data_IF_059203350651
#
_entry.id   IF_059203350651
#
_cell.length_a   1.000
_cell.length_b   1.000
_cell.length_c   1.000
_cell.angle_alpha   90.00
_cell.angle_beta   90.00
_cell.angle_gamma   90.00
#
_symmetry.space_group_name_H-M   'P 1'
#
loop_
_entity.id
_entity.type
_entity.pdbx_description
1 polymer ?
#
# COMPACT_ATOMS: atom_id res chain seq x y z
N UNK A 1 -5.01 3.33 2.15
CA UNK A 1 -6.32 2.60 1.73
C UNK A 1 -6.31 3.46 0.47
N UNK A 2 -6.31 4.64 0.09
CA UNK A 2 -6.71 4.88 -1.28
C UNK A 2 -5.85 4.57 -2.48
N UNK A 3 -4.50 4.08 -2.29
CA UNK A 3 -3.69 3.26 -3.29
C UNK A 3 -4.37 1.82 -3.30
N UNK A 4 -4.67 1.19 -2.24
CA UNK A 4 -4.90 -0.16 -2.34
C UNK A 4 -6.31 -0.59 -3.43
N UNK A 5 -7.50 0.71 -3.10
CA UNK A 5 -8.77 0.62 -4.30
C UNK A 5 -8.16 0.30 -5.58
N UNK A 6 -7.07 0.89 -5.81
CA UNK A 6 -6.84 0.81 -7.54
C UNK A 6 -5.92 -0.54 -7.66
N UNK A 7 -5.49 -1.11 -6.73
CA UNK A 7 -5.04 -2.86 -7.49
C UNK A 7 -5.92 -3.90 -7.57
N UNK A 8 -7.28 -3.72 -7.80
CA UNK A 8 -8.06 -4.41 -8.05
C UNK A 8 -8.87 -5.45 -7.25
N UNK A 9 -9.37 -6.32 -7.98
CA UNK A 9 -10.39 -7.27 -7.19
C UNK A 9 -9.91 -8.74 -7.63
N UNK A 10 -10.82 -9.98 -7.14
CA UNK A 10 -10.82 -10.98 -7.33
C UNK A 10 -10.55 -11.18 -9.09
N UNK A 11 -11.25 -10.59 -9.88
CA UNK A 11 -11.68 -10.80 -11.05
C UNK A 11 -10.40 -9.34 -12.41
N UNK A 12 -10.19 -8.82 -11.45
CA UNK A 12 -9.45 -7.35 -11.98
C UNK A 12 -8.21 -7.59 -11.40
N UNK A 13 -7.10 -7.47 -12.59
CA UNK A 13 -5.79 -6.68 -11.91
C UNK A 13 -4.72 -8.64 -11.35
N UNK A 14 -5.55 -9.44 -11.89
CA UNK A 14 -5.10 -10.59 -11.22
C UNK A 14 -5.28 -11.79 -12.81
N UNK A 15 -4.72 -12.50 -13.43
CA UNK A 15 -4.39 -13.54 -14.23
C UNK A 15 -5.32 -14.71 -13.57
N UNK A 16 -5.22 -15.21 -12.28
CA UNK A 16 -5.41 -15.85 -11.33
C UNK A 16 -5.82 -15.46 -10.12
N UNK A 17 -6.56 -15.53 -9.71
CA UNK A 17 -7.01 -15.03 -8.25
C UNK A 17 -6.77 -15.86 -7.29
N UNK A 18 -6.88 -17.78 -7.71
CA UNK A 18 -6.19 -18.58 -6.94
C UNK A 18 -4.93 -18.56 -6.21
N UNK A 19 -4.01 -18.31 -7.27
CA UNK A 19 -2.75 -17.99 -7.30
C UNK A 19 -2.29 -17.07 -6.01
N UNK A 20 -3.33 -15.95 -6.38
CA UNK A 20 -2.93 -14.61 -6.16
C UNK A 20 -3.11 -14.54 -4.73
N UNK A 21 -4.45 -15.40 -4.18
CA UNK A 21 -4.62 -15.33 -2.88
C UNK A 21 -3.57 -16.55 -1.77
N UNK A 22 -2.99 -17.66 -2.74
CA UNK A 22 -2.65 -17.78 -1.99
C UNK A 22 -0.95 -17.67 -1.53
N UNK A 23 -0.27 -16.54 -2.53
CA UNK A 23 0.64 -15.96 -3.21
C UNK A 23 0.70 -14.96 -1.75
N UNK A 24 -0.63 -13.89 -1.54
CA UNK A 24 -0.90 -12.87 0.03
C UNK A 24 -0.99 -13.63 1.41
N UNK A 25 -0.99 -14.86 1.31
CA UNK A 25 -1.27 -15.71 2.72
C UNK A 25 0.31 -15.88 3.13
N UNK A 26 1.21 -16.25 1.86
CA UNK A 26 2.42 -16.48 2.01
C UNK A 26 3.37 -15.34 2.32
N UNK A 27 3.31 -14.48 1.82
CA UNK A 27 3.59 -13.22 2.06
C UNK A 27 3.67 -12.69 3.26
N UNK A 28 2.24 -12.67 3.62
CA UNK A 28 1.59 -12.49 5.29
C UNK A 28 2.43 -12.91 6.09
N UNK A 29 2.51 -14.44 5.95
CA UNK A 29 3.42 -15.49 7.08
C UNK A 29 4.78 -15.03 7.30
N UNK A 30 5.30 -14.77 6.05
CA UNK A 30 6.86 -14.50 6.23
C UNK A 30 7.12 -13.06 6.66
N UNK A 31 5.85 -12.39 6.62
CA UNK A 31 5.99 -10.72 7.28
C UNK A 31 5.91 -10.68 8.69
N UNK A 32 5.05 -11.82 9.22
CA UNK A 32 5.12 -12.04 10.52
C UNK A 32 6.26 -12.47 11.26
N UNK A 33 7.14 -13.72 10.37
CA UNK A 33 8.20 -14.18 11.33
C UNK A 33 9.58 -12.88 10.54
N UNK A 34 9.29 -12.21 10.06
CA UNK A 34 10.16 -10.65 9.94
C UNK A 34 10.07 -10.26 10.65
N UNK A 35 8.61 -9.84 11.16
CA UNK A 35 8.49 -8.74 12.32
C UNK A 35 9.20 -9.51 13.80
N UNK A 36 9.08 -10.74 14.19
CA UNK A 36 9.40 -11.41 15.30
C UNK A 36 11.07 -10.71 15.05
N UNK A 37 11.97 -11.19 14.05
CA UNK A 37 13.50 -11.24 14.03
C UNK A 37 13.56 -9.19 13.75
N UNK A 38 12.96 -8.72 13.63
CA UNK A 38 12.96 -7.12 13.96
C UNK A 38 12.69 -6.79 15.13
N UNK A 39 11.53 -7.69 16.24
CA UNK A 39 11.56 -7.36 17.77
C UNK A 39 12.73 -7.98 18.25
N UNK A 40 13.39 -9.16 17.77
CA UNK A 40 14.44 -9.58 18.23
C UNK A 40 15.56 -8.55 18.48
N UNK A 41 16.42 -8.03 17.41
CA UNK A 41 16.98 -7.12 17.04
C UNK A 41 16.55 -5.96 17.73
N UNK A 42 15.37 -5.14 18.02
CA UNK A 42 14.98 -4.36 19.00
C UNK A 42 15.15 -4.17 20.14
N UNK A 43 15.17 -5.40 20.43
CA UNK A 43 15.59 -6.07 22.34
C UNK A 43 16.91 -6.05 22.41
N UNK A 44 17.64 -6.10 21.42
CA UNK A 44 19.45 -6.05 21.41
C UNK A 44 19.83 -5.08 21.58
N UNK A 45 19.20 -4.05 20.53
CA UNK A 45 19.76 -2.78 20.63
C UNK A 45 19.60 -2.11 22.08
N UNK A 46 18.13 -2.06 22.42
CA UNK A 46 18.15 -1.65 23.91
C UNK A 46 18.73 -1.95 24.85
N UNK A 47 19.49 -3.23 25.18
CA UNK A 47 20.27 -3.93 25.67
C UNK A 47 21.51 -3.57 25.65
N UNK A 48 22.08 -2.68 24.73
CA UNK A 48 23.38 -2.14 24.05
C UNK A 48 24.27 -3.07 22.96
N UNK A 49 23.71 -4.29 22.52
CA UNK A 49 24.02 -5.32 22.08
C UNK A 49 24.64 -5.08 20.30
N UNK A 50 23.59 -4.37 20.24
CA UNK A 50 23.73 -3.45 18.64
C UNK A 50 23.53 -1.69 18.46
N UNK A 51 24.39 -1.09 18.18
CA UNK A 51 24.73 0.08 18.03
C UNK A 51 23.40 1.10 17.08
N UNK A 52 23.12 0.22 15.94
CA UNK A 52 21.98 0.39 14.91
C UNK A 52 21.49 -0.78 14.29
N UNK A 53 19.80 -0.67 14.45
CA UNK A 53 18.99 -1.77 13.65
C UNK A 53 18.66 -1.25 11.90
N UNK A 54 19.48 -0.32 11.39
CA UNK A 54 19.20 -0.18 10.46
C UNK A 54 20.25 -0.61 9.32
N UNK A 55 21.52 -0.95 10.05
CA UNK A 55 22.77 -1.57 9.40
C UNK A 55 22.51 -2.74 8.54
N UNK A 56 22.75 -3.29 7.63
CA UNK A 56 22.97 -4.33 6.58
C UNK A 56 23.79 -5.72 8.05
N UNK A 57 24.91 -5.11 8.65
CA UNK A 57 25.50 -5.95 9.65
C UNK A 57 24.42 -6.85 10.61
N UNK A 58 23.68 -5.70 10.96
CA UNK A 58 22.96 -6.44 12.45
C UNK A 58 21.90 -7.34 11.96
N UNK A 59 21.35 -7.31 10.68
CA UNK A 59 20.74 -8.47 10.22
C UNK A 59 21.28 -9.22 10.59
N UNK A 60 20.05 -10.57 10.69
CA UNK A 60 20.19 -12.18 11.24
C UNK A 60 20.20 -12.44 10.10
N UNK A 61 21.66 -13.76 9.80
CA UNK A 61 21.41 -15.00 8.65
C UNK A 61 19.83 -15.10 8.76
N UNK A 62 18.44 -15.57 9.85
CA UNK A 62 17.29 -15.96 9.39
C UNK A 62 16.59 -14.40 8.63
N UNK A 63 16.79 -13.53 9.01
CA UNK A 63 16.41 -12.26 8.83
C UNK A 63 16.41 -11.93 7.06
N UNK A 64 17.63 -12.11 6.74
CA UNK A 64 18.23 -12.43 5.40
C UNK A 64 17.30 -13.34 4.39
N UNK A 65 17.16 -14.21 5.38
CA UNK A 65 16.62 -15.72 4.68
C UNK A 65 15.31 -14.49 3.99
N UNK A 66 14.47 -14.47 5.44
CA UNK A 66 13.35 -14.01 5.19
C UNK A 66 12.94 -12.84 4.27
N UNK A 67 13.62 -11.95 3.90
CA UNK A 67 13.71 -10.99 2.72
C UNK A 67 14.13 -11.33 1.25
N UNK A 68 14.85 -12.48 1.39
CA UNK A 68 15.47 -13.36 -0.09
C UNK A 68 14.07 -14.09 -0.13
N UNK A 69 13.07 -14.41 0.49
CA UNK A 69 11.86 -15.34 0.31
C UNK A 69 10.90 -14.52 0.05
N UNK A 70 10.28 -13.11 0.84
CA UNK A 70 9.51 -12.39 0.49
C UNK A 70 9.93 -11.98 -0.72
N UNK A 71 10.71 -11.39 -1.19
CA UNK A 71 11.20 -11.07 -2.76
C UNK A 71 10.80 -11.89 -3.82
N UNK A 72 11.22 -13.17 -3.74
CA UNK A 72 10.88 -14.36 -4.28
C UNK A 72 9.38 -14.31 -4.84
N UNK A 73 8.63 -14.39 -3.18
CA UNK A 73 7.27 -14.23 -3.35
C UNK A 73 6.48 -13.20 -3.84
N UNK A 74 7.22 -11.84 -4.24
CA UNK A 74 6.47 -10.75 -4.72
C UNK A 74 6.83 -10.83 -5.74
N UNK A 75 8.14 -11.48 -6.84
CA UNK A 75 8.41 -11.29 -7.96
C UNK A 75 7.67 -12.42 -8.66
N UNK A 76 6.85 -13.57 -8.21
CA UNK A 76 5.93 -14.75 -8.15
C UNK A 76 4.37 -14.02 -8.79
N UNK A 77 4.08 -13.11 -7.31
CA UNK A 77 2.67 -12.63 -7.65
C UNK A 77 2.54 -11.44 -9.00
N UNK A 78 3.95 -10.49 -8.87
CA UNK A 78 4.04 -9.81 -10.19
C UNK A 78 4.01 -10.09 -11.44
N UNK A 79 4.27 -11.45 -11.66
CA UNK A 79 4.04 -12.33 -13.10
C UNK A 79 2.61 -12.65 -13.19
N UNK A 80 1.83 -13.23 -12.02
CA UNK A 80 0.41 -13.35 -11.95
C UNK A 80 -0.72 -11.85 -12.36
N UNK A 81 -0.21 -10.87 -11.89
CA UNK A 81 -0.50 -9.78 -11.70
C UNK A 81 -0.78 -8.70 -13.18
N UNK A 82 -1.92 -8.32 -13.40
CA UNK A 82 -2.14 -7.55 -14.83
C UNK A 82 -2.20 -6.45 -14.49
N UNK A 83 -1.28 -5.21 -14.47
CA UNK A 83 -0.68 -4.20 -13.89
C UNK A 83 -1.97 -3.06 -14.11
N UNK A 84 -1.94 -2.14 -13.52
CA UNK A 84 -2.97 -0.94 -14.47
C UNK A 84 -3.82 -1.38 -14.48
N UNK A 85 -4.52 -2.55 -14.31
CA UNK A 85 -5.55 -3.09 -15.32
C UNK A 85 -7.23 -2.44 -14.63
N UNK A 86 -7.31 -1.37 -13.71
CA UNK A 86 -8.72 -1.02 -13.47
C UNK A 86 -8.49 0.08 -14.51
N UNK A 87 -7.29 1.02 -14.31
CA UNK A 87 -7.03 2.13 -15.06
C UNK A 87 -7.52 1.74 -16.67
N UNK A 88 -6.79 0.99 -17.34
CA UNK A 88 -6.94 0.35 -18.60
C UNK A 88 -8.26 0.17 -19.04
N UNK A 89 -9.39 -0.80 -18.31
CA UNK A 89 -10.41 -0.80 -18.37
C UNK A 89 -11.14 0.20 -18.75
N UNK A 90 -10.98 1.39 -17.68
CA UNK A 90 -11.36 2.77 -17.78
C UNK A 90 -11.48 3.87 -19.19
N UNK A 91 -9.68 3.70 -19.94
CA UNK A 91 -9.56 4.03 -20.95
C UNK A 91 -10.00 3.69 -22.16
N UNK A 92 -9.65 2.15 -21.92
CA UNK A 92 -10.42 1.54 -23.05
C UNK A 92 -12.18 1.32 -23.44
N UNK A 93 -12.37 2.22 -22.48
CA UNK A 93 -14.19 2.49 -23.04
C UNK A 93 -14.48 3.60 -23.13
N UNK A 94 -13.22 4.56 -23.58
CA UNK A 94 -13.42 5.95 -23.73
C UNK A 94 -13.80 7.05 -22.34
N UNK A 95 -13.01 6.44 -21.10
CA UNK A 95 -12.72 6.90 -19.70
C UNK A 95 -11.42 7.92 -19.97
N UNK A 96 -11.82 9.06 -18.88
CA UNK A 96 -10.25 9.55 -18.64
C UNK A 96 -10.65 10.23 -17.24
N UNK A 97 -9.62 10.79 -16.57
CA UNK A 97 -9.41 11.66 -15.41
C UNK A 97 -9.55 10.95 -13.83
N UNK A 98 -9.17 9.53 -14.49
CA UNK A 98 -8.79 8.83 -12.85
C UNK A 98 -8.22 9.55 -12.25
N UNK A 99 -8.36 9.44 -11.05
CA UNK A 99 -7.89 9.69 -9.85
C UNK A 99 -8.49 9.60 -8.52
N UNK A 100 -7.95 9.94 -7.42
CA UNK A 100 -8.52 9.92 -6.27
C UNK A 100 -7.89 11.00 -5.27
N UNK A 101 -8.52 11.36 -4.45
CA UNK A 101 -8.03 11.94 -2.55
C UNK A 101 -8.49 11.51 -1.49
N UNK A 102 -7.56 12.02 -0.59
CA UNK A 102 -7.88 11.75 0.87
C UNK A 102 -7.89 12.64 1.50
N UNK A 103 -8.98 13.30 2.47
CA UNK A 103 -9.16 14.12 3.69
C UNK A 103 -9.66 13.20 5.13
N UNK A 104 -9.60 14.10 6.12
CA UNK A 104 -10.11 14.13 7.18
C UNK A 104 -11.50 13.48 7.37
N UNK A 105 -12.05 13.23 6.33
CA UNK A 105 -13.50 12.62 6.42
C UNK A 105 -13.52 11.65 5.65
N UNK A 106 -12.94 11.69 4.29
CA UNK A 106 -13.16 11.00 3.34
C UNK A 106 -12.23 10.73 2.04
N UNK A 107 -12.01 9.59 1.48
CA UNK A 107 -11.55 8.99 0.87
C UNK A 107 -12.34 8.77 -0.69
N UNK A 108 -12.47 9.90 -1.49
CA UNK A 108 -12.93 10.23 -3.02
C UNK A 108 -12.46 9.69 -4.39
N UNK A 109 -13.04 8.87 -4.99
CA UNK A 109 -12.67 8.07 -6.26
C UNK A 109 -13.42 8.76 -7.54
N UNK A 110 -12.72 8.97 -8.50
CA UNK A 110 -13.54 9.36 -9.39
C UNK A 110 -13.15 9.48 -10.81
N UNK A 111 -13.73 9.34 -12.22
CA UNK A 111 -13.37 9.25 -13.36
C UNK A 111 -14.82 9.66 -14.11
N UNK A 112 -14.02 10.30 -15.28
CA UNK A 112 -15.21 10.26 -16.43
C UNK A 112 -15.19 9.22 -17.53
N UNK A 113 -16.65 8.91 -17.67
CA UNK A 113 -16.92 7.60 -18.55
C UNK A 113 -17.97 8.06 -19.77
N UNK A 114 -18.17 7.69 -20.87
CA UNK A 114 -19.12 7.94 -21.77
C UNK A 114 -20.79 7.40 -21.39
N UNK A 115 -21.72 8.44 -21.19
CA UNK A 115 -22.92 8.31 -20.41
C UNK A 115 -23.60 6.37 -20.83
N UNK A 116 -23.00 6.09 -22.08
CA UNK A 116 -23.65 4.86 -22.90
C UNK A 116 -22.76 3.97 -22.07
N UNK A 117 -22.01 3.58 -21.02
CA UNK A 117 -21.08 3.41 -20.11
C UNK A 117 -21.69 2.79 -18.95
N UNK A 118 -22.30 3.46 -18.37
CA UNK A 118 -22.98 3.32 -17.02
C UNK A 118 -23.07 2.44 -16.18
N UNK A 119 -23.20 1.04 -16.87
CA UNK A 119 -23.60 -0.38 -16.72
C UNK A 119 -21.90 -0.52 -16.04
N UNK A 120 -20.84 -0.54 -16.80
CA UNK A 120 -19.62 -0.68 -16.80
C UNK A 120 -19.79 -0.22 -15.45
N UNK A 121 -19.73 1.57 -15.27
CA UNK A 121 -19.40 1.85 -13.54
C UNK A 121 -19.70 1.11 -13.10
N UNK A 122 -20.93 0.89 -12.68
CA UNK A 122 -21.84 -0.03 -11.43
C UNK A 122 -21.16 -1.29 -10.97
N UNK A 123 -20.89 -1.66 -12.62
CA UNK A 123 -20.01 -3.04 -12.21
C UNK A 123 -18.64 -2.80 -11.44
N UNK A 124 -17.72 -2.08 -12.01
CA UNK A 124 -16.79 -1.73 -11.57
C UNK A 124 -16.72 -1.34 -9.94
N UNK A 125 -17.67 -0.16 -9.85
CA UNK A 125 -16.67 0.09 -8.75
C UNK A 125 -17.96 -1.25 -7.67
N UNK A 126 -18.98 -1.83 -7.84
CA UNK A 126 -19.90 -3.14 -7.00
C UNK A 126 -18.89 -3.96 -6.63
N UNK A 127 -17.90 -4.20 -7.77
CA UNK A 127 -16.68 -5.44 -7.39
C UNK A 127 -15.71 -4.53 -6.83
N UNK A 128 -15.05 -3.69 -7.01
CA UNK A 128 -14.35 -2.54 -6.14
C UNK A 128 -14.57 -3.11 -4.62
N UNK A 129 -15.37 -2.44 -4.47
CA UNK A 129 -16.24 -2.27 -3.12
C UNK A 129 -15.99 -3.78 -2.30
N UNK A 130 -16.93 -4.68 -2.90
CA UNK A 130 -17.40 -5.93 -2.49
C UNK A 130 -16.08 -7.04 -2.68
N UNK A 131 -14.94 -7.22 -3.74
CA UNK A 131 -14.33 -8.34 -3.92
C UNK A 131 -12.64 -7.36 -3.92
N UNK A 132 -12.38 -6.44 -3.56
CA UNK A 132 -11.32 -5.71 -3.44
C UNK A 132 -10.06 -6.48 -2.82
N UNK A 133 -8.59 -6.45 -3.87
CA UNK A 133 -7.48 -7.15 -3.23
C UNK A 133 -6.72 -6.62 -2.81
N UNK A 134 -5.98 -6.48 -1.59
CA UNK A 134 -4.60 -5.62 -1.12
C UNK A 134 -3.38 -6.02 -1.95
N UNK A 135 -3.58 -6.30 -3.05
CA UNK A 135 -1.67 -6.84 -3.95
C UNK A 135 -0.97 -5.52 -3.66
N UNK A 136 -0.03 -5.79 -3.81
CA UNK A 136 1.34 -5.16 -3.15
C UNK A 136 1.51 -4.13 -2.24
N UNK A 137 0.54 -4.65 -1.07
CA UNK A 137 0.58 -3.73 0.06
C UNK A 137 2.03 -3.06 0.52
N UNK A 138 2.96 -4.02 1.14
CA UNK A 138 3.98 -3.79 1.70
C UNK A 138 4.67 -2.99 0.69
N UNK A 139 5.09 -2.88 -0.65
CA UNK A 139 5.43 -1.78 -2.05
C UNK A 139 4.40 -0.65 -1.68
N UNK A 140 3.15 -0.59 -1.57
CA UNK A 140 2.89 0.70 -1.98
C UNK A 140 2.87 1.49 -0.58
N UNK A 141 2.79 0.71 0.58
CA UNK A 141 3.39 1.41 2.00
C UNK A 141 4.31 2.31 1.46
N UNK A 142 5.55 1.54 1.35
CA UNK A 142 7.08 2.17 1.34
C UNK A 142 6.62 3.90 0.28
N UNK A 143 5.67 3.20 -0.78
CA UNK A 143 5.43 4.68 -1.45
C UNK A 143 4.92 5.83 -0.65
N UNK A 144 3.52 5.14 -0.14
CA UNK A 144 2.95 6.48 1.06
C UNK A 144 4.10 6.89 1.91
N UNK A 145 4.87 6.39 2.32
CA UNK A 145 6.39 6.56 3.31
C UNK A 145 7.25 7.60 2.15
N UNK A 146 7.35 7.53 1.16
CA UNK A 146 8.28 8.41 -0.05
C UNK A 146 7.61 10.15 -0.24
N UNK A 147 6.26 9.42 -0.36
CA UNK A 147 5.05 10.58 -0.34
C UNK A 147 5.01 11.26 0.62
N UNK A 148 4.63 11.11 1.73
CA UNK A 148 4.63 11.75 3.00
C UNK A 148 5.79 12.46 3.27
N UNK A 149 6.92 11.63 3.10
CA UNK A 149 8.05 12.28 3.06
C UNK A 149 8.78 14.03 2.06
N UNK A 150 8.22 13.77 1.08
CA UNK A 150 8.32 14.58 -0.30
C UNK A 150 7.43 15.91 0.42
N UNK A 151 5.71 15.64 0.85
CA UNK A 151 5.19 16.56 1.31
C UNK A 151 5.12 17.09 2.41
N UNK A 152 5.92 16.18 3.51
CA UNK A 152 6.00 17.12 4.63
C UNK A 152 7.01 17.20 5.12
N UNK A 153 8.53 15.89 5.16
CA UNK A 153 9.68 16.62 5.53
C UNK A 153 10.27 17.52 4.68
N UNK A 154 10.54 17.14 3.39
CA UNK A 154 11.29 17.83 2.06
C UNK A 154 10.44 19.75 1.78
N UNK A 155 9.35 19.50 2.67
CA UNK A 155 8.90 21.43 2.21
C UNK A 155 9.34 22.09 3.71
N UNK A 156 9.19 23.25 2.86
CA UNK A 156 9.78 24.03 4.37
C UNK A 156 9.01 24.33 5.40
N UNK A 157 7.26 24.18 5.09
CA UNK A 157 6.34 24.52 5.64
C UNK A 157 5.85 23.29 6.74
N UNK A 158 5.72 22.09 5.92
CA UNK A 158 5.21 20.88 5.75
C UNK A 158 5.37 20.33 7.47
N UNK A 159 6.63 20.06 7.95
CA UNK A 159 6.68 20.25 9.77
C UNK A 159 5.99 21.41 10.75
N UNK A 160 5.80 22.68 9.77
CA UNK A 160 5.01 23.72 10.96
C UNK A 160 4.05 23.24 10.75
N UNK A 161 2.97 22.54 9.51
CA UNK A 161 1.48 22.68 9.03
C UNK A 161 1.23 21.24 10.42
N UNK A 162 1.81 20.57 9.89
CA UNK A 162 1.89 18.85 10.62
C UNK A 162 1.94 19.32 12.39
N UNK A 163 2.84 20.33 12.57
CA UNK A 163 2.71 20.62 14.23
C UNK A 163 1.97 21.53 14.67
N UNK A 164 1.12 22.76 13.88
CA UNK A 164 -0.01 23.50 14.19
C UNK A 164 -0.96 22.54 14.23
N UNK A 165 -1.53 21.83 12.92
CA UNK A 165 -2.65 21.05 13.22
C UNK A 165 -3.00 19.87 14.50
N UNK A 166 -1.68 19.50 14.77
CA UNK A 166 -1.78 18.75 15.60
C UNK A 166 -2.03 19.42 17.19
N UNK A 167 -1.36 20.65 16.74
CA UNK A 167 -1.60 21.46 18.55
C UNK A 167 -2.99 21.79 18.49
N UNK A 168 -3.55 23.03 17.14
CA UNK A 168 -4.75 23.16 16.88
C UNK A 168 -6.12 22.04 17.21
N UNK A 169 -6.05 20.92 16.81
CA UNK A 169 -6.84 19.57 16.93
C UNK A 169 -6.40 18.71 17.96
N UNK A 170 -5.88 19.07 19.11
CA UNK A 170 -5.35 18.16 20.58
C UNK A 170 -6.48 17.38 20.65
N UNK A 171 -8.33 17.39 20.43
CA UNK A 171 -8.76 16.63 21.16
C UNK A 171 -9.71 15.79 19.77
N UNK A 172 -9.23 15.68 18.73
CA UNK A 172 -9.95 15.88 17.53
C UNK A 172 -9.17 15.16 16.55
N UNK A 173 -9.72 13.98 16.01
CA UNK A 173 -8.76 13.11 14.87
C UNK A 173 -8.14 13.49 13.25
N UNK A 174 -8.22 15.31 13.08
CA UNK A 174 -8.16 16.01 12.16
C UNK A 174 -6.52 16.40 12.84
N UNK A 175 -5.65 15.95 13.86
CA UNK A 175 -4.64 15.75 14.41
C UNK A 175 -3.49 15.03 13.16
N UNK A 176 -3.98 14.42 12.78
CA UNK A 176 -3.46 13.30 12.25
C UNK A 176 -3.37 13.60 10.52
N UNK A 177 -2.39 13.54 10.16
CA UNK A 177 -2.22 13.10 8.67
C UNK A 177 -1.69 11.92 7.84
#
# INVERSE_FOLDING_TARGET
FEHMMFKGTHVIGTRDYALDAQLIEQQEAVMEDMRAEISKLRAAYRRGEIDDITKPEAKTPRMKQLEAQFDSLVAKQRRNMIKNEFDLMIQKNGGSRINAFTNEDMTFYFYTLPANKLELYFWMEADRLKNRVFREFYSERDVVYEERRRSLESTPTGKFDESFNSMFWDSSPYSWE
#
